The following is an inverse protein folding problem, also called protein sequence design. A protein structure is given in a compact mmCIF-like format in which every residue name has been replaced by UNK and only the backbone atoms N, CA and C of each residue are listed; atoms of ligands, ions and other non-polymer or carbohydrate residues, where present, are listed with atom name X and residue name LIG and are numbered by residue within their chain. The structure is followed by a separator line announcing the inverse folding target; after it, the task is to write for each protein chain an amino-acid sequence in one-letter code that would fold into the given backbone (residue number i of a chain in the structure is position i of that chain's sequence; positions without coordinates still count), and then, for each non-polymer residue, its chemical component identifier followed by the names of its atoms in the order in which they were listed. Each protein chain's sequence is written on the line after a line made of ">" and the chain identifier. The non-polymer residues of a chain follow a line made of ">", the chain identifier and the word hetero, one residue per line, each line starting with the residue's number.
data_IF_368906230576
#
_entry.id   IF_368906230576
#
_cell.length_a   1.000
_cell.length_b   1.000
_cell.length_c   1.000
_cell.angle_alpha   90.00
_cell.angle_beta   90.00
_cell.angle_gamma   90.00
#
_symmetry.space_group_name_H-M   'P 1'
#
loop_
_entity.id
_entity.type
_entity.pdbx_description
1 polymer ?
#
# COMPACT_ATOMS: atom_id res chain seq x y z
N UNK A 1 -13.51 6.28 -26.68
CA UNK A 1 -14.41 6.93 -26.97
C UNK A 1 -13.73 8.79 -25.82
N UNK A 2 -14.74 9.76 -26.26
CA UNK A 2 -14.11 10.97 -25.17
C UNK A 2 -15.72 11.43 -24.31
N UNK A 3 -14.69 11.85 -23.25
CA UNK A 3 -16.25 11.98 -22.14
C UNK A 3 -15.26 13.45 -21.27
N UNK A 4 -16.72 14.52 -21.54
CA UNK A 4 -16.40 16.02 -21.11
C UNK A 4 -16.69 15.46 -19.39
N UNK A 5 -16.14 16.57 -18.47
CA UNK A 5 -16.29 16.87 -17.07
C UNK A 5 -15.99 17.86 -17.18
N UNK A 6 -16.86 18.22 -16.02
CA UNK A 6 -16.75 19.46 -14.95
C UNK A 6 -16.70 19.61 -13.68
N UNK A 7 -15.93 20.29 -13.16
CA UNK A 7 -15.25 20.25 -11.66
C UNK A 7 -15.83 21.24 -11.35
N UNK A 8 -15.85 21.78 -9.75
CA UNK A 8 -16.26 22.71 -9.31
C UNK A 8 -14.95 24.15 -9.47
N UNK A 9 -13.87 24.25 -9.80
CA UNK A 9 -12.81 24.99 -9.61
C UNK A 9 -11.89 24.65 -10.06
N UNK A 10 -11.15 25.77 -10.22
CA UNK A 10 -9.53 25.49 -11.22
C UNK A 10 -8.58 26.29 -10.09
N UNK A 11 -7.65 25.62 -10.09
CA UNK A 11 -6.82 25.58 -8.81
C UNK A 11 -5.11 25.45 -9.29
N UNK A 12 -3.97 26.71 -9.12
CA UNK A 12 -2.84 26.14 -9.13
C UNK A 12 -2.26 25.99 -7.51
N UNK A 13 -1.67 25.11 -6.54
CA UNK A 13 -1.29 24.87 -5.98
C UNK A 13 0.33 24.38 -5.67
N UNK A 14 0.71 23.70 -4.33
CA UNK A 14 2.05 23.34 -3.94
C UNK A 14 1.69 22.12 -4.01
N UNK A 15 2.78 21.29 -4.51
CA UNK A 15 3.01 19.45 -4.17
C UNK A 15 2.59 19.24 -3.11
N UNK A 16 1.57 18.43 -2.42
CA UNK A 16 1.29 17.79 -0.92
C UNK A 16 2.54 17.11 -0.65
N UNK A 17 2.36 16.61 0.74
CA UNK A 17 3.56 16.01 1.75
C UNK A 17 3.28 14.74 0.83
N UNK A 18 2.20 14.06 0.67
CA UNK A 18 1.79 12.66 -0.12
C UNK A 18 2.48 12.68 -1.58
N UNK A 19 2.42 13.85 -2.53
CA UNK A 19 3.07 13.36 -3.96
C UNK A 19 4.52 13.81 -3.93
N UNK A 20 4.95 14.82 -2.91
CA UNK A 20 6.19 14.89 -2.88
C UNK A 20 6.91 13.65 -2.22
N UNK A 21 6.26 12.55 -1.24
CA UNK A 21 6.94 11.04 -1.03
C UNK A 21 6.89 10.08 -1.78
N UNK A 22 5.89 10.11 -3.30
CA UNK A 22 6.11 9.17 -3.84
C UNK A 22 7.02 9.67 -4.67
N UNK A 23 7.50 11.09 -4.76
CA UNK A 23 8.14 11.44 -5.92
C UNK A 23 9.56 11.02 -5.71
N UNK A 24 9.85 10.83 -3.92
CA UNK A 24 10.87 10.45 -3.69
C UNK A 24 11.23 9.42 -3.63
N UNK A 25 9.95 8.39 -3.29
CA UNK A 25 10.36 6.70 -2.85
C UNK A 25 10.46 6.15 -4.23
N UNK A 26 10.29 6.66 -5.24
CA UNK A 26 10.30 5.93 -6.92
C UNK A 26 9.70 4.62 -7.17
N UNK A 27 9.04 4.06 -5.99
CA UNK A 27 8.22 2.92 -5.73
C UNK A 27 7.00 2.81 -5.91
N UNK A 28 6.17 3.65 -6.04
CA UNK A 28 4.49 4.04 -5.64
C UNK A 28 4.34 3.28 -7.61
N UNK A 29 3.29 2.18 -7.18
CA UNK A 29 3.27 2.12 -8.73
C UNK A 29 1.35 2.21 -9.01
N UNK A 30 0.83 2.61 -10.19
CA UNK A 30 -0.68 2.77 -10.97
C UNK A 30 -1.37 1.95 -9.96
N UNK A 31 -2.44 2.67 -9.42
CA UNK A 31 -3.45 1.89 -8.73
C UNK A 31 -4.29 1.70 -9.93
N UNK A 32 -4.53 -0.25 -10.02
CA UNK A 32 -5.33 -0.71 -11.12
C UNK A 32 -7.13 -1.08 -9.90
N UNK A 33 -7.94 -1.29 -10.85
CA UNK A 33 -8.79 -1.72 -10.17
C UNK A 33 -10.29 -1.92 -11.22
N UNK A 34 -10.66 -3.21 -11.20
CA UNK A 34 -11.73 -3.64 -12.39
C UNK A 34 -12.90 -3.90 -11.52
N UNK A 35 -13.88 -3.14 -12.23
CA UNK A 35 -15.27 -3.13 -11.43
C UNK A 35 -16.37 -3.98 -12.58
N UNK A 36 -16.62 -5.12 -12.00
CA UNK A 36 -17.56 -5.88 -12.67
C UNK A 36 -19.10 -5.02 -12.36
N UNK A 37 -19.99 -5.08 -13.91
CA UNK A 37 -21.36 -4.60 -14.04
C UNK A 37 -22.18 -5.55 -14.68
N UNK A 38 -22.99 -5.24 -14.03
CA UNK A 38 -24.62 -6.25 -14.41
C UNK A 38 -24.47 -6.81 -15.89
N UNK A 39 -24.07 -5.06 -16.68
CA UNK A 39 -24.29 -4.66 -18.02
C UNK A 39 -25.08 -2.89 -18.01
N UNK A 40 -24.62 -2.23 -18.19
CA UNK A 40 -25.10 -1.08 -18.37
C UNK A 40 -24.55 -0.08 -19.76
N UNK A 41 -25.54 0.29 -19.74
CA UNK A 41 -25.37 1.41 -21.04
C UNK A 41 -24.06 2.22 -21.48
N UNK A 42 -23.58 2.62 -22.03
CA UNK A 42 -22.08 2.63 -22.14
C UNK A 42 -22.86 4.68 -22.14
N UNK A 43 -23.63 5.32 -22.19
CA UNK A 43 -23.85 6.47 -22.17
C UNK A 43 -24.22 6.91 -19.83
N UNK A 44 -24.68 5.93 -19.77
CA UNK A 44 -25.09 5.81 -18.07
C UNK A 44 -23.36 5.59 -17.78
N UNK A 45 -22.58 4.83 -18.15
CA UNK A 45 -21.45 5.03 -17.38
C UNK A 45 -19.97 5.75 -17.70
N UNK A 46 -20.52 6.46 -18.88
CA UNK A 46 -19.79 7.66 -19.38
C UNK A 46 -20.75 8.64 -18.31
N UNK A 47 -21.52 9.10 -18.25
CA UNK A 47 -22.09 10.07 -17.46
C UNK A 47 -21.58 9.70 -16.22
N UNK A 48 -21.88 8.67 -15.54
CA UNK A 48 -20.74 8.65 -14.06
C UNK A 48 -19.33 8.69 -14.00
N UNK A 49 -18.21 8.05 -14.98
CA UNK A 49 -17.71 8.51 -15.02
C UNK A 49 -17.19 10.47 -15.16
N UNK A 50 -17.93 11.14 -16.38
CA UNK A 50 -17.62 12.90 -15.97
C UNK A 50 -17.92 13.04 -14.81
N UNK A 51 -18.59 12.78 -13.83
CA UNK A 51 -19.27 13.34 -12.40
C UNK A 51 -17.81 12.43 -11.46
N UNK A 52 -17.62 11.26 -11.56
CA UNK A 52 -16.41 10.88 -10.72
C UNK A 52 -15.32 11.96 -10.70
N UNK A 53 -14.71 12.50 -12.13
CA UNK A 53 -13.19 13.05 -12.11
C UNK A 53 -13.62 14.32 -11.99
N UNK A 54 -15.16 15.29 -12.02
CA UNK A 54 -15.51 16.36 -11.45
C UNK A 54 -15.28 16.52 -10.86
N UNK A 55 -15.60 15.90 -9.78
CA UNK A 55 -15.98 15.30 -8.29
C UNK A 55 -14.03 15.39 -7.46
N UNK A 56 -13.67 14.85 -7.70
CA UNK A 56 -12.69 14.75 -7.42
C UNK A 56 -11.25 15.55 -7.77
N UNK A 57 -10.93 16.19 -7.04
CA UNK A 57 -9.34 17.29 -7.98
C UNK A 57 -8.45 16.20 -8.40
N UNK A 58 -8.10 15.59 -7.15
CA UNK A 58 -7.19 14.33 -7.69
C UNK A 58 -7.06 13.52 -8.99
N UNK A 59 -8.11 13.49 -9.49
CA UNK A 59 -8.48 12.85 -11.05
C UNK A 59 -8.53 13.57 -12.30
N UNK A 60 -8.04 15.25 -11.56
CA UNK A 60 -8.25 16.04 -13.12
C UNK A 60 -6.79 17.07 -12.17
N UNK A 61 -6.16 16.56 -11.63
CA UNK A 61 -4.76 16.92 -11.50
C UNK A 61 -3.94 16.96 -12.15
N UNK A 62 -3.10 18.01 -12.99
CA UNK A 62 -1.63 17.82 -13.67
C UNK A 62 -0.14 18.23 -12.86
N UNK A 63 1.01 17.79 -12.74
CA UNK A 63 1.94 18.29 -12.52
C UNK A 63 2.13 20.01 -13.58
N UNK A 64 2.75 21.04 -12.93
CA UNK A 64 2.85 22.30 -13.49
C UNK A 64 3.90 22.91 -13.12
N UNK A 65 4.86 22.25 -12.95
CA UNK A 65 6.47 22.08 -12.74
C UNK A 65 6.84 21.32 -11.73
N UNK A 66 8.34 21.47 -11.04
CA UNK A 66 8.68 20.55 -10.32
C UNK A 66 8.31 20.51 -9.17
N UNK A 67 7.07 21.25 -8.12
CA UNK A 67 6.94 21.87 -7.06
C UNK A 67 5.50 21.79 -6.86
N UNK A 68 4.85 22.08 -8.18
CA UNK A 68 3.69 22.78 -8.35
C UNK A 68 2.66 21.76 -8.93
N UNK A 69 0.91 21.81 -8.89
CA UNK A 69 0.19 21.22 -9.09
C UNK A 69 -1.22 22.15 -9.84
N UNK A 70 -1.62 21.76 -11.00
CA UNK A 70 -2.54 22.39 -11.11
C UNK A 70 -4.50 21.26 -11.60
N UNK A 71 -5.24 21.89 -10.91
CA UNK A 71 -6.62 21.41 -10.40
C UNK A 71 -6.85 22.18 -11.57
N UNK A 72 -7.53 21.28 -13.00
CA UNK A 72 -8.40 22.16 -14.08
C UNK A 72 -10.11 21.53 -13.97
N UNK A 73 -11.24 22.64 -13.74
CA UNK A 73 -12.43 22.59 -13.18
C UNK A 73 -12.86 22.22 -14.55
N UNK A 74 -12.57 21.88 -16.07
CA UNK A 74 -13.31 21.09 -17.34
C UNK A 74 -11.85 20.05 -17.94
N UNK A 75 -12.54 19.51 -18.70
CA UNK A 75 -11.69 18.52 -19.92
C UNK A 75 -12.24 17.68 -20.44
N UNK A 76 -11.74 16.82 -21.14
CA UNK A 76 -11.72 15.61 -21.65
C UNK A 76 -11.53 14.41 -21.73
N UNK A 77 -11.71 13.57 -21.22
CA UNK A 77 -11.23 11.83 -20.86
C UNK A 77 -10.97 11.15 -21.83
N UNK A 78 -10.11 10.79 -22.00
CA UNK A 78 -10.03 9.89 -23.24
C UNK A 78 -10.41 8.14 -22.58
N UNK A 79 -11.45 7.30 -23.11
CA UNK A 79 -11.86 6.04 -22.49
C UNK A 79 -11.58 4.94 -23.79
N UNK A 80 -10.63 4.20 -23.66
CA UNK A 80 -11.10 2.99 -24.07
C UNK A 80 -12.15 1.94 -23.78
N UNK A 81 -12.87 1.84 -25.40
CA UNK A 81 -13.57 0.50 -25.52
C UNK A 81 -13.43 -0.27 -26.19
N UNK A 82 -13.53 -1.63 -25.96
CA UNK A 82 -13.87 -2.94 -26.78
C UNK A 82 -14.22 -4.04 -26.04
N UNK A 83 -14.32 -5.45 -26.82
CA UNK A 83 -14.70 -6.54 -26.48
C UNK A 83 -13.77 -7.05 -25.57
N UNK A 84 -12.62 -7.05 -25.25
CA UNK A 84 -11.49 -7.26 -24.40
C UNK A 84 -11.25 -6.21 -23.95
N UNK A 85 -10.55 -5.65 -23.00
CA UNK A 85 -9.88 -4.85 -22.32
C UNK A 85 -9.22 -5.61 -21.07
N UNK A 86 -7.71 -5.21 -21.27
CA UNK A 86 -7.29 -5.43 -19.58
C UNK A 86 -6.36 -4.27 -19.24
N UNK A 87 -5.79 -4.53 -17.87
CA UNK A 87 -5.46 -3.66 -17.02
C UNK A 87 -3.82 -3.36 -17.29
N UNK A 88 -3.72 -4.49 -18.03
CA UNK A 88 -2.27 -4.32 -18.77
C UNK A 88 -2.16 -3.33 -19.50
N UNK A 89 -3.20 -3.47 -20.62
CA UNK A 89 -3.11 -2.57 -21.90
C UNK A 89 -3.10 -1.18 -21.45
N UNK A 90 -3.68 -0.75 -20.36
CA UNK A 90 -4.01 0.72 -19.70
C UNK A 90 -2.89 1.27 -19.26
N UNK A 91 -1.90 -0.12 -18.22
CA UNK A 91 -0.75 -0.24 -17.54
C UNK A 91 0.41 0.43 -17.61
N UNK A 92 1.17 1.68 -17.64
CA UNK A 92 1.86 2.01 -17.83
C UNK A 92 2.36 3.35 -16.95
N UNK A 93 3.66 3.83 -17.63
CA UNK A 93 4.06 5.19 -16.63
C UNK A 93 3.20 6.48 -17.07
N UNK A 94 2.74 7.57 -16.28
CA UNK A 94 1.76 8.34 -16.53
C UNK A 94 2.72 10.00 -16.79
N UNK A 95 2.33 10.66 -17.98
CA UNK A 95 3.05 11.82 -17.78
C UNK A 95 2.37 12.54 -17.50
N UNK A 96 2.40 13.26 -15.77
CA UNK A 96 2.01 13.80 -14.88
C UNK A 96 1.86 14.84 -15.40
N UNK A 97 2.13 15.42 -16.32
CA UNK A 97 2.52 17.28 -16.53
C UNK A 97 1.35 17.28 -17.98
N UNK A 98 0.94 15.89 -18.97
CA UNK A 98 0.21 16.53 -19.87
C UNK A 98 -1.31 16.06 -19.95
N UNK A 99 -0.30 14.26 -19.28
CA UNK A 99 -2.20 13.00 -19.66
C UNK A 99 -2.83 13.66 -17.94
N UNK A 100 -4.12 12.80 -17.98
CA UNK A 100 -4.92 12.75 -16.57
C UNK A 100 -4.23 12.19 -16.03
N UNK A 101 -4.45 11.63 -14.52
CA UNK A 101 -3.89 10.84 -13.76
C UNK A 101 -4.73 9.79 -13.64
N UNK A 102 -5.44 9.38 -14.35
CA UNK A 102 -6.63 8.47 -14.52
C UNK A 102 -6.97 8.11 -16.53
N UNK A 103 -6.56 6.93 -15.98
CA UNK A 103 -6.81 5.90 -17.92
C UNK A 103 -8.20 5.08 -17.84
N UNK A 104 -9.26 4.77 -18.53
CA UNK A 104 -10.16 4.07 -18.23
C UNK A 104 -10.47 3.39 -19.54
N UNK A 105 -11.18 2.34 -19.29
CA UNK A 105 -11.40 0.84 -20.63
C UNK A 105 -12.39 0.56 -19.96
N UNK A 106 -13.32 0.68 -21.01
CA UNK A 106 -14.86 -0.51 -20.87
C UNK A 106 -14.98 -1.30 -21.82
N UNK A 107 -15.08 -2.96 -21.10
CA UNK A 107 -15.88 -3.56 -21.74
C UNK A 107 -16.76 -3.92 -22.05
N UNK A 108 -17.07 -4.03 -22.72
CA UNK A 108 -18.48 -3.92 -23.73
C UNK A 108 -18.76 -5.27 -24.27
N UNK A 109 -20.10 -5.61 -24.58
CA UNK A 109 -20.80 -6.84 -24.80
C UNK A 109 -21.86 -6.22 -25.84
N UNK A 110 -22.45 -7.01 -26.75
CA UNK A 110 -23.41 -6.65 -27.56
C UNK A 110 -23.31 -5.92 -28.81
N UNK A 111 -23.89 -5.09 -29.94
CA UNK A 111 -23.80 -5.12 -31.10
C UNK A 111 -23.40 -3.72 -31.02
N UNK A 112 -22.54 -2.45 -31.65
CA UNK A 112 -22.28 -1.40 -31.16
C UNK A 112 -23.43 -0.40 -31.31
N UNK A 113 -24.59 -0.15 -31.59
CA UNK A 113 -25.59 0.55 -31.56
C UNK A 113 -26.49 -0.09 -30.06
N UNK A 114 -26.22 0.33 -29.19
CA UNK A 114 -26.48 -0.75 -27.53
C UNK A 114 -25.63 -1.53 -26.59
N UNK A 115 -24.27 -1.44 -27.05
CA UNK A 115 -23.31 -1.56 -26.61
C UNK A 115 -23.73 -1.82 -24.77
N UNK A 116 -23.41 -3.06 -24.39
CA UNK A 116 -23.84 -2.73 -22.47
C UNK A 116 -22.31 -2.77 -21.86
N UNK A 117 -22.11 -2.13 -21.19
CA UNK A 117 -20.25 -2.26 -20.97
C UNK A 117 -20.38 -3.38 -19.44
N UNK A 118 -19.73 -4.69 -19.60
CA UNK A 118 -19.49 -5.82 -18.32
C UNK A 118 -18.79 -5.29 -17.48
N UNK A 119 -17.66 -4.40 -17.47
CA UNK A 119 -16.84 -4.37 -17.13
C UNK A 119 -16.09 -2.89 -16.42
N UNK A 120 -15.44 -2.18 -16.32
CA UNK A 120 -14.74 -0.98 -16.31
C UNK A 120 -13.26 -1.21 -15.43
N UNK A 121 -12.33 -0.79 -15.93
CA UNK A 121 -11.39 -0.73 -15.64
C UNK A 121 -10.79 0.65 -15.41
N UNK A 122 -9.96 0.60 -14.29
CA UNK A 122 -9.53 2.12 -13.47
C UNK A 122 -7.98 1.86 -13.29
N UNK A 123 -7.20 2.81 -13.95
CA UNK A 123 -5.43 2.76 -13.77
C UNK A 123 -5.29 4.34 -13.17
N UNK A 124 -5.18 4.90 -12.27
CA UNK A 124 -4.57 5.91 -11.21
C UNK A 124 -3.30 6.14 -11.39
N UNK A 125 -2.76 7.13 -11.63
CA UNK A 125 -1.34 7.53 -11.44
C UNK A 125 -1.02 8.02 -10.02
N UNK A 126 -0.10 7.36 -9.43
CA UNK A 126 0.75 6.93 -8.35
C UNK A 126 0.72 8.89 -7.41
N UNK A 127 0.73 9.80 -8.21
CA UNK A 127 0.81 10.80 -7.72
C UNK A 127 -0.23 11.62 -7.33
N UNK A 128 -1.81 10.77 -7.55
CA UNK A 128 -2.94 11.28 -7.72
C UNK A 128 -3.87 10.30 -6.74
N UNK A 129 -3.86 8.98 -6.25
CA UNK A 129 -4.29 8.51 -5.48
C UNK A 129 -3.39 7.01 -5.04
N UNK A 130 -3.53 7.45 -4.04
CA UNK A 130 -2.91 6.31 -3.11
C UNK A 130 -3.63 4.62 -3.58
N UNK A 131 -3.27 3.46 -2.83
CA UNK A 131 -4.29 2.23 -2.65
C UNK A 131 -5.72 2.65 -2.12
N UNK A 132 -5.79 3.50 -0.91
CA UNK A 132 -6.75 3.67 -0.35
C UNK A 132 -8.08 4.99 -1.25
N UNK A 133 -7.26 5.62 -1.56
CA UNK A 133 -8.11 6.50 -2.11
C UNK A 133 -8.41 5.96 -3.43
N UNK A 134 -8.18 5.27 -4.20
CA UNK A 134 -8.22 4.37 -5.57
C UNK A 134 -9.93 3.46 -4.93
N UNK A 135 -9.53 2.81 -3.84
CA UNK A 135 -11.28 2.33 -3.11
C UNK A 135 -12.42 3.19 -3.12
N UNK A 136 -12.29 4.35 -2.54
CA UNK A 136 -13.00 5.62 -2.26
C UNK A 136 -13.08 5.84 -4.05
N UNK A 137 -12.65 5.67 -4.74
CA UNK A 137 -13.17 6.35 -6.00
C UNK A 137 -13.70 4.83 -6.71
N UNK A 138 -13.70 4.02 -6.24
CA UNK A 138 -14.60 2.92 -6.61
C UNK A 138 -15.66 2.76 -6.53
N UNK A 139 -15.61 2.92 -4.82
CA UNK A 139 -17.02 3.16 -4.27
C UNK A 139 -17.55 4.00 -4.91
N UNK A 140 -17.37 5.73 -5.18
CA UNK A 140 -17.78 6.74 -5.60
C UNK A 140 -18.36 6.40 -6.96
N UNK A 141 -17.28 5.58 -8.06
CA UNK A 141 -18.09 5.16 -9.21
C UNK A 141 -19.49 4.28 -8.92
N UNK A 142 -19.33 3.64 -8.16
CA UNK A 142 -20.33 2.59 -7.58
C UNK A 142 -21.87 3.20 -7.48
N UNK A 143 -21.42 4.13 -6.78
CA UNK A 143 -22.87 5.21 -6.00
C UNK A 143 -23.34 5.78 -6.98
N UNK A 144 -22.47 6.84 -8.18
CA UNK A 144 -22.77 7.35 -9.20
C UNK A 144 -23.47 6.51 -10.37
N UNK A 145 -22.64 5.14 -10.70
CA UNK A 145 -24.10 4.23 -10.93
C UNK A 145 -25.35 4.29 -10.43
N UNK A 146 -25.03 4.19 -9.62
CA UNK A 146 -27.04 4.13 -9.06
C UNK A 146 -27.41 5.05 -8.93
N UNK A 147 -27.00 5.89 -9.51
CA UNK A 147 -27.65 7.45 -8.93
C UNK A 147 -27.56 8.16 -7.90
N UNK A 148 -26.56 7.85 -6.85
CA UNK A 148 -26.76 8.00 -5.53
C UNK A 148 -25.30 8.60 -5.26
N UNK A 149 -25.33 10.30 -5.09
CA UNK A 149 -23.99 10.40 -4.72
C UNK A 149 -24.06 11.51 -3.11
N UNK A 150 -23.19 11.14 -2.16
CA UNK A 150 -23.05 11.60 -0.74
C UNK A 150 -22.90 13.14 -1.58
N UNK A 151 -23.27 14.43 -0.88
CA UNK A 151 -22.09 15.50 -0.86
C UNK A 151 -21.10 15.51 0.09
N UNK A 152 -19.93 15.70 -0.73
CA UNK A 152 -18.78 15.87 -0.64
C UNK A 152 -18.67 16.72 0.53
N UNK A 153 -17.87 15.87 1.66
CA UNK A 153 -17.35 16.50 2.48
C UNK A 153 -15.67 16.83 2.78
N UNK A 154 -14.77 16.06 2.55
CA UNK A 154 -13.64 15.26 2.27
C UNK A 154 -12.94 16.56 1.84
N UNK A 155 -11.46 17.25 2.40
CA UNK A 155 -10.35 18.14 2.03
C UNK A 155 -10.18 17.54 0.80
N UNK A 156 -9.60 18.36 0.20
CA UNK A 156 -9.06 17.94 -1.92
C UNK A 156 -7.79 18.25 -1.61
N UNK A 157 -7.12 17.48 -2.55
CA UNK A 157 -5.26 18.04 -2.39
C UNK A 157 -4.40 19.28 -2.57
N UNK A 158 -5.48 20.28 -3.30
CA UNK A 158 -5.01 21.91 -3.24
C UNK A 158 -5.50 22.47 -2.11
N UNK A 159 -6.11 21.52 -0.94
CA UNK A 159 -6.53 22.07 -0.01
C UNK A 159 -5.44 21.85 1.53
N UNK A 160 -5.16 20.98 0.67
CA UNK A 160 -4.42 20.23 1.80
C UNK A 160 -2.62 20.60 1.55
N UNK A 161 -2.70 20.62 0.54
CA UNK A 161 -1.05 21.41 0.58
C UNK A 161 -1.20 23.03 0.65
N UNK A 162 -2.32 23.87 1.45
CA UNK A 162 -2.37 25.03 1.91
C UNK A 162 -2.27 24.56 3.40
N UNK A 163 -2.51 23.87 3.53
CA UNK A 163 -2.95 23.05 5.64
C UNK A 163 -1.31 22.39 5.85
N UNK A 164 -0.47 22.46 4.41
CA UNK A 164 0.68 21.83 4.66
C UNK A 164 1.73 22.49 5.26
N UNK A 165 1.34 23.80 4.69
CA UNK A 165 2.73 24.81 4.43
C UNK A 165 2.11 26.08 5.82
N UNK A 166 1.60 25.60 6.24
CA UNK A 166 0.72 26.82 7.60
C UNK A 166 1.66 25.65 9.25
N UNK A 167 1.51 27.04 9.94
CA UNK A 167 2.23 27.20 11.16
C UNK A 167 1.46 25.27 11.75
N UNK A 168 0.65 24.90 11.52
CA UNK A 168 0.28 24.28 11.90
C UNK A 168 0.85 22.45 11.39
N UNK A 169 1.00 22.70 10.13
CA UNK A 169 1.98 21.79 9.16
C UNK A 169 3.00 21.54 9.97
N UNK A 170 3.74 23.12 9.79
CA UNK A 170 5.64 22.50 10.16
C UNK A 170 5.10 22.23 11.94
N UNK A 171 4.24 22.61 12.91
CA UNK A 171 4.49 21.73 14.20
C UNK A 171 4.19 19.78 14.08
N UNK A 172 3.36 19.71 13.37
CA UNK A 172 3.39 18.36 12.84
C UNK A 172 4.67 17.77 12.61
N UNK A 173 5.42 18.32 11.33
CA UNK A 173 6.83 17.88 10.62
C UNK A 173 7.77 17.92 11.97
N UNK A 174 8.05 19.04 12.82
CA UNK A 174 8.76 19.09 13.86
C UNK A 174 8.81 17.94 15.26
N UNK A 175 7.27 17.34 14.79
CA UNK A 175 7.01 16.23 16.20
C UNK A 175 7.31 15.48 15.62
N UNK A 176 7.10 15.31 13.99
CA UNK A 176 7.16 13.71 13.77
C UNK A 176 8.35 13.52 13.81
N UNK A 177 9.75 14.60 13.21
CA UNK A 177 11.38 14.40 13.06
C UNK A 177 11.61 14.28 14.61
N UNK A 178 11.20 14.73 15.92
CA UNK A 178 11.50 14.31 17.25
C UNK A 178 11.29 12.53 16.90
N UNK A 179 10.26 12.05 17.16
CA UNK A 179 9.56 11.22 17.49
C UNK A 179 10.82 10.28 16.42
N UNK A 180 10.72 10.36 15.07
CA UNK A 180 11.50 9.47 14.50
C UNK A 180 13.04 9.47 15.04
N UNK A 181 13.59 10.58 15.43
CA UNK A 181 15.24 10.59 15.64
C UNK A 181 15.12 9.72 17.00
N UNK A 182 14.03 10.06 18.03
CA UNK A 182 14.15 9.46 19.35
C UNK A 182 13.88 7.82 19.49
N UNK A 183 13.31 7.56 18.58
CA UNK A 183 13.00 5.77 18.24
C UNK A 183 14.05 5.21 17.43
N UNK A 184 14.82 5.65 16.15
CA UNK A 184 15.58 5.89 15.82
C UNK A 184 17.08 5.28 16.40
N UNK A 185 16.70 6.23 17.19
CA UNK A 185 18.50 6.60 17.94
C UNK A 185 18.83 4.83 18.80
N UNK A 186 17.08 4.28 19.02
CA UNK A 186 17.67 2.76 20.19
C UNK A 186 17.63 1.80 18.98
N UNK A 187 17.84 2.14 17.43
CA UNK A 187 18.24 0.50 16.43
C UNK A 187 19.74 1.24 16.12
N UNK A 188 20.42 0.11 16.05
CA UNK A 188 21.79 -0.13 15.25
C UNK A 188 21.21 -0.20 13.81
N UNK A 189 21.82 0.81 13.18
CA UNK A 189 21.22 0.56 11.59
C UNK A 189 21.92 -0.80 10.78
N UNK A 190 20.99 -1.38 10.23
CA UNK A 190 21.60 -2.41 9.95
C UNK A 190 22.40 -2.36 8.65
N UNK A 191 22.77 -3.94 8.62
CA UNK A 191 24.15 -3.90 7.73
C UNK A 191 24.16 -3.40 5.74
N UNK A 192 24.21 -2.68 5.49
CA UNK A 192 23.38 -2.62 4.03
C UNK A 192 24.85 -2.57 3.47
N UNK A 193 24.71 -3.92 2.81
CA UNK A 193 25.92 -4.48 1.45
C UNK A 193 25.82 -3.16 0.53
N UNK A 194 26.59 -3.14 -0.22
CA UNK A 194 26.22 -2.22 -1.93
C UNK A 194 25.31 -2.99 -2.43
N UNK A 195 24.80 -1.68 -2.85
CA UNK A 195 23.50 -2.19 -3.66
C UNK A 195 23.57 -2.98 -4.99
N UNK A 196 23.51 -3.99 -5.15
CA UNK A 196 23.06 -4.82 -6.42
C UNK A 196 22.05 -5.31 -7.32
N UNK A 197 22.09 -6.32 -7.77
CA UNK A 197 20.49 -6.07 -9.03
C UNK A 197 19.34 -6.59 -7.22
N UNK A 198 18.50 -5.82 -7.81
CA UNK A 198 17.03 -5.80 -6.98
C UNK A 198 16.34 -6.98 -7.37
N UNK A 199 16.34 -7.94 -7.18
CA UNK A 199 15.05 -9.00 -6.44
C UNK A 199 13.55 -8.56 -6.14
N UNK A 200 12.74 -9.22 -6.80
CA UNK A 200 11.41 -9.35 -5.79
C UNK A 200 11.13 -10.94 -5.98
N UNK A 201 11.00 -11.31 -4.81
CA UNK A 201 10.35 -12.51 -4.39
C UNK A 201 8.85 -12.90 -3.88
N UNK A 202 7.87 -13.51 -4.30
CA UNK A 202 6.78 -13.37 -3.99
C UNK A 202 6.28 -14.90 -3.48
N UNK A 203 6.21 -14.64 -2.20
CA UNK A 203 5.31 -16.51 -1.36
C UNK A 203 3.78 -16.34 -1.78
N UNK A 204 2.76 -16.95 -2.26
CA UNK A 204 2.05 -17.11 -2.75
C UNK A 204 1.50 -17.93 -1.42
N UNK A 205 0.84 -17.81 -0.50
CA UNK A 205 0.81 -19.27 1.16
C UNK A 205 -0.88 -18.51 1.66
N UNK A 206 -1.95 -19.22 1.27
CA UNK A 206 -3.28 -18.70 1.53
C UNK A 206 -2.96 -19.53 3.36
N UNK A 207 -2.02 -19.77 3.72
CA UNK A 207 -1.93 -20.75 5.30
C UNK A 207 -1.70 -19.64 5.93
N UNK A 208 -1.27 -18.42 5.53
CA UNK A 208 -0.86 -17.31 6.07
C UNK A 208 -1.78 -16.13 6.95
N UNK A 209 -2.49 -16.21 5.94
CA UNK A 209 -3.57 -15.40 5.76
C UNK A 209 -4.58 -15.80 7.30
N UNK A 210 -5.19 -16.98 7.38
CA UNK A 210 -5.65 -17.75 8.07
C UNK A 210 -4.83 -17.59 9.69
N UNK A 211 -3.41 -17.98 9.61
CA UNK A 211 -2.78 -18.10 10.51
C UNK A 211 -2.80 -16.54 11.49
N UNK A 212 -2.32 -15.39 10.44
CA UNK A 212 -2.50 -14.00 11.35
C UNK A 212 -4.02 -13.83 11.87
N UNK A 213 -4.87 -13.58 11.26
CA UNK A 213 -6.35 -13.61 11.51
C UNK A 213 -6.61 -14.51 12.84
N UNK A 214 -6.45 -15.52 12.95
CA UNK A 214 -6.09 -16.20 13.62
C UNK A 214 -5.63 -15.50 15.21
N UNK A 215 -4.32 -15.21 15.00
CA UNK A 215 -3.00 -14.61 16.44
C UNK A 215 -4.02 -13.52 16.26
N UNK A 216 -4.40 -12.32 15.30
CA UNK A 216 -4.91 -11.35 15.57
C UNK A 216 -6.12 -11.39 16.41
N UNK A 217 -6.97 -12.08 16.30
CA UNK A 217 -8.36 -12.70 17.12
C UNK A 217 -7.52 -12.64 18.86
N UNK A 218 -7.23 -13.56 18.78
CA UNK A 218 -6.63 -14.15 20.06
C UNK A 218 -5.75 -12.68 20.97
N UNK A 219 -5.11 -11.69 20.26
CA UNK A 219 -4.27 -10.81 20.43
C UNK A 219 -5.19 -9.64 20.67
N UNK A 220 -6.74 -9.73 20.59
CA UNK A 220 -7.02 -8.32 20.07
C UNK A 220 -6.41 -7.32 19.00
N UNK A 221 -6.36 -7.67 18.22
CA UNK A 221 -5.19 -6.86 17.11
C UNK A 221 -5.63 -6.53 16.04
N UNK A 222 -5.21 -6.19 15.00
CA UNK A 222 -5.14 -6.72 13.43
C UNK A 222 -4.47 -6.96 12.93
N UNK A 223 -4.07 -8.32 11.87
CA UNK A 223 -4.20 -8.84 10.76
C UNK A 223 -2.72 -8.29 10.64
N UNK A 224 -2.63 -6.80 10.24
CA UNK A 224 -1.70 -6.01 9.97
C UNK A 224 -0.44 -5.94 10.82
N UNK A 225 -0.96 -6.15 12.24
CA UNK A 225 0.02 -5.79 13.22
C UNK A 225 0.55 -7.17 13.73
N UNK A 226 -0.20 -7.93 13.55
CA UNK A 226 0.49 -9.36 13.43
C UNK A 226 1.83 -9.95 12.49
N UNK A 227 1.63 -9.27 11.20
CA UNK A 227 2.49 -9.31 9.92
C UNK A 227 3.62 -8.60 10.63
N UNK A 228 3.33 -6.91 10.68
CA UNK A 228 4.28 -5.94 11.33
C UNK A 228 5.15 -6.71 12.06
N UNK A 229 4.65 -7.27 13.65
CA UNK A 229 5.28 -7.99 14.41
C UNK A 229 6.55 -9.18 13.60
N UNK A 230 5.88 -10.30 12.65
CA UNK A 230 6.37 -10.84 12.26
C UNK A 230 7.59 -10.92 11.55
N UNK A 231 7.52 -9.98 10.74
CA UNK A 231 8.24 -9.38 9.96
C UNK A 231 9.87 -8.86 10.75
N UNK A 232 9.48 -7.95 11.82
CA UNK A 232 10.40 -7.52 12.73
C UNK A 232 11.34 -8.70 13.32
N UNK A 233 10.14 -9.79 13.58
CA UNK A 233 11.05 -10.92 14.20
C UNK A 233 12.27 -11.10 13.32
N UNK A 234 11.13 -11.62 12.18
CA UNK A 234 12.22 -12.39 11.08
C UNK A 234 13.60 -11.79 10.92
N UNK A 235 13.35 -10.32 10.37
CA UNK A 235 14.59 -9.50 10.08
C UNK A 235 15.35 -9.14 11.06
N UNK A 236 14.67 -9.10 12.27
CA UNK A 236 15.84 -8.82 13.53
C UNK A 236 16.53 -9.98 13.61
N UNK A 237 15.88 -11.47 13.73
CA UNK A 237 16.81 -12.77 13.80
C UNK A 237 17.91 -12.81 12.96
N UNK A 238 17.22 -12.79 11.47
CA UNK A 238 18.16 -12.74 10.81
C UNK A 238 19.73 -11.74 10.57
N UNK A 239 19.29 -10.61 11.71
CA UNK A 239 19.98 -9.40 11.03
C UNK A 239 21.22 -9.45 12.41
N UNK A 240 20.58 -10.28 13.83
CA UNK A 240 21.11 -10.74 14.43
C UNK A 240 20.82 -9.49 15.70
N UNK A 241 20.06 -8.64 15.25
CA UNK A 241 19.33 -7.11 16.23
C UNK A 241 18.76 -7.62 17.59
N UNK A 242 18.84 -6.95 18.35
CA UNK A 242 17.75 -6.80 19.90
C UNK A 242 16.84 -6.03 19.46
N UNK A 243 16.93 -4.60 18.87
CA UNK A 243 16.35 -3.90 18.68
C UNK A 243 15.97 -3.74 17.01
N UNK A 244 14.71 -3.99 16.54
CA UNK A 244 14.38 -3.74 15.14
C UNK A 244 13.22 -2.58 14.93
N UNK A 245 13.91 -1.90 13.98
CA UNK A 245 13.18 -0.62 13.16
C UNK A 245 12.58 -0.83 11.66
N UNK A 246 11.58 -0.71 11.96
CA UNK A 246 10.71 -0.68 10.66
C UNK A 246 10.06 0.61 10.16
N UNK A 247 9.77 0.97 9.27
CA UNK A 247 9.18 1.87 8.21
C UNK A 247 7.52 0.89 8.15
N UNK A 248 6.46 1.60 8.20
CA UNK A 248 4.97 0.98 8.05
C UNK A 248 4.47 2.15 6.79
N UNK A 249 3.68 1.68 6.20
CA UNK A 249 2.72 2.30 5.40
C UNK A 249 1.59 2.90 5.92
N UNK A 250 1.49 3.96 6.50
CA UNK A 250 0.60 4.28 6.96
C UNK A 250 -0.85 5.40 6.13
N UNK A 251 -1.50 5.05 5.73
CA UNK A 251 -2.97 5.47 5.18
C UNK A 251 -3.49 7.12 5.65
N UNK A 252 -2.88 7.14 6.71
CA UNK A 252 -3.63 8.68 7.35
C UNK A 252 -4.89 8.76 7.13
N UNK A 253 -6.01 7.87 7.01
CA UNK A 253 -7.23 7.78 7.11
C UNK A 253 -8.03 7.67 8.01
N UNK A 254 -7.62 7.41 9.26
CA UNK A 254 -7.76 7.72 10.75
C UNK A 254 -8.57 8.37 11.35
N UNK A 255 -8.05 9.66 10.76
CA UNK A 255 -8.86 10.95 10.99
C UNK A 255 -10.21 11.19 10.44
N UNK A 256 -11.51 11.71 10.99
CA UNK A 256 -12.70 11.46 10.42
C UNK A 256 -12.98 12.83 9.44
N UNK A 257 -11.68 13.80 9.00
CA UNK A 257 -11.63 14.90 8.05
C UNK A 257 -11.19 14.09 7.16
N UNK A 258 -10.23 13.39 7.20
CA UNK A 258 -9.29 12.31 6.19
C UNK A 258 -9.94 10.86 5.52
N UNK A 259 -10.76 10.78 6.34
CA UNK A 259 -11.54 9.05 6.19
C UNK A 259 -12.00 8.74 4.75
N UNK A 260 -12.56 9.56 3.87
CA UNK A 260 -13.20 10.33 2.53
C UNK A 260 -12.02 10.97 1.38
N UNK A 261 -11.00 11.17 1.50
CA UNK A 261 -10.31 11.89 0.80
C UNK A 261 -10.05 11.04 -0.39
N UNK A 262 -10.03 11.12 -1.07
CA UNK A 262 -9.08 11.21 -2.83
C UNK A 262 -8.39 11.70 -2.95
N UNK A 263 -7.06 11.19 -2.82
CA UNK A 263 -5.59 11.40 -2.88
C UNK A 263 -4.55 10.80 -2.34
N UNK A 264 -3.41 11.12 -2.82
CA UNK A 264 -1.88 10.41 -2.48
C UNK A 264 -1.85 10.81 -0.84
N UNK A 265 -1.96 10.42 -0.04
CA UNK A 265 -1.40 10.52 1.47
C UNK A 265 -1.05 9.82 2.20
N UNK A 266 -1.28 8.64 2.34
CA UNK A 266 0.21 7.36 2.69
C UNK A 266 1.37 8.05 2.85
N UNK A 267 1.91 7.58 3.69
CA UNK A 267 3.29 7.84 3.76
C UNK A 267 3.93 7.22 5.12
N UNK A 268 4.82 7.25 5.38
CA UNK A 268 5.46 6.24 6.42
C UNK A 268 5.67 6.16 7.84
N UNK A 269 5.64 5.64 8.88
CA UNK A 269 5.67 5.97 9.86
C UNK A 269 6.52 4.89 10.33
N UNK A 270 7.18 5.02 11.66
CA UNK A 270 8.55 4.19 12.40
C UNK A 270 7.77 3.49 13.35
N UNK A 271 8.48 2.12 13.43
CA UNK A 271 8.17 1.30 14.25
C UNK A 271 9.40 0.56 14.81
N UNK A 272 9.62 0.61 15.83
CA UNK A 272 10.70 0.23 16.72
C UNK A 272 10.57 -1.11 17.64
N UNK A 273 11.13 -2.30 17.88
CA UNK A 273 10.27 -3.23 18.85
C UNK A 273 11.12 -3.69 19.15
N UNK A 274 11.52 -4.16 20.60
CA UNK A 274 12.15 -4.54 21.12
C UNK A 274 12.01 -6.64 21.14
N UNK A 275 13.09 -6.97 20.85
CA UNK A 275 12.82 -8.60 20.73
C UNK A 275 13.33 -9.78 21.72
N UNK A 276 13.20 -9.06 22.97
CA UNK A 276 13.70 -9.62 23.95
C UNK A 276 12.53 -9.78 24.76
N UNK A 277 11.44 -9.64 24.56
CA UNK A 277 10.12 -10.34 24.85
C UNK A 277 10.49 -11.62 25.18
N UNK A 278 9.60 -12.07 25.55
CA UNK A 278 9.70 -14.20 26.22
C UNK A 278 9.13 -14.35 25.02
N UNK A 279 7.67 -13.82 24.45
CA UNK A 279 7.38 -14.82 23.29
C UNK A 279 6.48 -13.67 22.13
N UNK A 280 6.08 -14.42 20.81
CA UNK A 280 5.99 -13.68 19.68
C UNK A 280 4.51 -13.07 20.40
N UNK A 281 3.55 -13.52 21.18
CA UNK A 281 2.59 -13.05 21.44
C UNK A 281 2.63 -11.77 22.10
N UNK A 282 3.61 -11.34 23.21
CA UNK A 282 3.93 -10.35 23.29
C UNK A 282 4.53 -9.45 22.50
N UNK A 283 5.56 -9.61 21.57
CA UNK A 283 5.92 -9.20 20.44
C UNK A 283 4.88 -7.89 19.47
N UNK A 284 3.99 -9.02 19.28
CA UNK A 284 2.37 -8.60 18.47
C UNK A 284 2.01 -7.27 19.73
N UNK A 285 1.85 -7.72 20.95
CA UNK A 285 1.17 -6.49 21.55
C UNK A 285 1.92 -5.43 21.77
N UNK A 286 3.46 -5.69 21.66
CA UNK A 286 4.10 -4.07 21.79
C UNK A 286 4.33 -3.92 20.28
N UNK A 287 4.02 -4.38 19.02
CA UNK A 287 3.80 -3.73 17.92
C UNK A 287 2.60 -3.34 17.93
N UNK A 288 1.38 -3.76 18.51
CA UNK A 288 0.35 -2.67 18.24
C UNK A 288 0.10 -1.78 19.11
N UNK A 289 0.70 -1.32 19.88
CA UNK A 289 1.08 -0.27 20.73
C UNK A 289 2.12 0.44 19.94
N UNK A 290 2.96 0.24 19.45
CA UNK A 290 3.72 1.01 18.58
C UNK A 290 3.56 1.87 17.27
N UNK A 291 2.69 1.12 16.47
CA UNK A 291 1.94 1.26 15.20
C UNK A 291 1.19 2.42 15.64
N UNK A 292 0.45 2.24 16.80
CA UNK A 292 -0.47 2.84 17.38
C UNK A 292 0.11 4.64 17.72
N UNK A 293 1.12 4.65 18.11
CA UNK A 293 1.66 5.59 18.52
C UNK A 293 2.34 6.40 17.03
N UNK A 294 2.95 5.13 15.96
CA UNK A 294 3.88 5.68 14.58
C UNK A 294 2.34 6.39 14.11
N UNK A 295 1.13 5.97 14.54
CA UNK A 295 0.33 6.89 13.11
C UNK A 295 0.18 8.03 13.65
N UNK A 296 0.06 8.63 15.02
CA UNK A 296 0.24 9.69 15.01
C UNK A 296 1.49 11.16 14.64
N UNK A 297 2.37 10.24 14.09
CA UNK A 297 3.58 10.90 13.55
C UNK A 297 3.80 10.75 11.94
N UNK A 298 3.05 10.02 11.41
CA UNK A 298 3.27 9.71 10.22
C UNK A 298 2.87 10.67 8.91
N UNK A 299 2.61 11.82 9.30
CA UNK A 299 2.03 13.31 8.66
C UNK A 299 3.02 14.26 8.73
N UNK A 300 4.43 14.45 7.72
CA UNK A 300 5.50 15.27 7.96
C UNK A 300 5.68 15.62 6.48
N UNK A 301 6.01 16.75 6.64
CA UNK A 301 7.33 17.19 5.37
C UNK A 301 8.54 16.53 5.14
N UNK A 302 8.58 15.46 3.54
CA UNK A 302 9.40 14.60 4.13
C UNK A 302 10.78 15.04 3.14
N UNK A 303 10.93 16.27 2.53
CA UNK A 303 12.36 16.86 2.83
C UNK A 303 13.01 17.02 4.07
N UNK A 304 11.88 17.56 4.89
CA UNK A 304 12.49 17.73 6.43
C UNK A 304 12.81 16.29 7.25
N UNK A 305 11.93 15.47 6.79
CA UNK A 305 11.82 14.18 7.28
C UNK A 305 13.33 13.39 6.74
N UNK A 306 13.50 13.62 6.00
CA UNK A 306 14.47 13.14 4.87
C UNK A 306 15.97 13.92 5.32
N UNK A 307 16.15 14.76 5.19
CA UNK A 307 17.50 16.03 6.21
C UNK A 307 17.19 15.70 7.66
N UNK A 308 16.69 14.55 7.82
CA UNK A 308 16.85 14.86 9.46
C UNK A 308 17.01 13.47 10.18
N UNK A 309 16.73 12.71 9.26
CA UNK A 309 16.82 11.12 9.77
C UNK A 309 17.10 10.18 8.27
N UNK A 310 17.45 8.80 8.62
CA UNK A 310 17.92 8.63 6.74
C UNK A 310 16.75 7.38 7.27
N UNK A 311 15.81 7.52 6.27
CA UNK A 311 14.87 6.74 6.40
C UNK A 311 14.87 5.66 5.52
N UNK A 312 15.45 5.33 4.62
CA UNK A 312 16.08 4.63 3.72
C UNK A 312 16.52 3.16 3.53
N UNK A 313 17.66 3.33 5.09
CA UNK A 313 18.41 2.56 5.23
C UNK A 313 17.65 1.36 6.44
N UNK A 314 15.82 1.82 6.67
CA UNK A 314 14.99 0.60 7.29
C UNK A 314 14.03 0.12 6.69
N UNK A 315 14.08 -0.96 6.80
CA UNK A 315 13.10 -1.96 5.88
C UNK A 315 11.28 -1.23 5.63
N UNK A 316 10.76 -1.51 4.83
CA UNK A 316 9.32 -0.55 4.78
C UNK A 316 8.84 -2.14 4.85
N UNK A 317 7.26 -1.95 5.83
CA UNK A 317 6.09 -3.34 5.79
C UNK A 317 5.19 -2.01 5.09
N UNK A 318 4.46 -2.99 4.12
CA UNK A 318 3.62 -2.29 3.33
C UNK A 318 2.44 -3.46 3.01
N UNK A 319 0.90 -3.50 4.06
CA UNK A 319 0.23 -4.06 3.97
C UNK A 319 -1.37 -3.71 3.00
N UNK A 320 -1.05 -3.81 1.72
CA UNK A 320 -2.42 -3.71 0.70
C UNK A 320 -3.34 -4.72 0.70
N UNK A 321 -3.69 -5.46 2.22
CA UNK A 321 -4.82 -6.03 1.93
C UNK A 321 -6.05 -5.42 2.31
N UNK A 322 -7.28 -5.28 1.62
CA UNK A 322 -8.59 -4.82 1.49
C UNK A 322 -9.14 -5.45 1.97
N UNK A 323 -9.79 -6.50 2.52
CA UNK A 323 -10.45 -7.19 2.93
C UNK A 323 -10.31 -8.21 4.45
N UNK A 324 -10.95 -7.49 5.46
CA UNK A 324 -10.86 -8.39 6.52
C UNK A 324 -11.72 -9.93 5.91
N UNK A 325 -11.00 -10.94 6.16
CA UNK A 325 -12.06 -12.26 6.11
C UNK A 325 -12.32 -12.34 7.12
N UNK A 326 -13.58 -13.15 7.96
CA UNK A 326 -13.85 -14.01 9.21
C UNK A 326 -13.20 -15.67 8.55
N UNK A 327 -12.42 -16.08 9.04
CA UNK A 327 -11.46 -17.46 9.36
C UNK A 327 -11.84 -17.95 9.85
N UNK A 328 -12.32 -19.31 10.05
CA UNK A 328 -12.41 -20.66 11.10
C UNK A 328 -11.29 -21.04 11.16
N UNK A 329 -10.40 -21.15 11.96
CA UNK A 329 -8.92 -21.72 12.14
C UNK A 329 -9.05 -23.08 11.83
N UNK A 330 -8.61 -23.73 10.81
CA UNK A 330 -8.31 -24.97 10.88
C UNK A 330 -8.08 -25.55 11.70
N UNK A 331 -7.72 -27.26 11.71
CA UNK A 331 -6.61 -27.73 12.51
C UNK A 331 -5.30 -28.05 12.14
N UNK A 332 -4.60 -27.55 13.01
CA UNK A 332 -3.07 -27.51 12.69
C UNK A 332 -2.21 -28.51 11.50
N UNK A 333 -2.72 -29.83 11.54
CA UNK A 333 -2.80 -31.03 10.54
C UNK A 333 -3.09 -30.18 8.98
N UNK A 334 -4.32 -29.84 9.12
CA UNK A 334 -5.06 -29.26 7.85
C UNK A 334 -4.22 -27.72 7.50
N UNK A 335 -3.82 -26.77 8.54
CA UNK A 335 -2.92 -25.63 8.01
C UNK A 335 -1.87 -25.70 7.67
N UNK A 336 -1.07 -26.84 8.32
CA UNK A 336 0.48 -27.07 7.41
C UNK A 336 0.30 -27.58 6.07
N UNK A 337 -0.57 -28.88 5.81
CA UNK A 337 -0.96 -29.13 4.74
C UNK A 337 -1.00 -28.34 3.51
N UNK A 338 -1.76 -26.81 3.93
CA UNK A 338 -2.19 -25.77 2.93
C UNK A 338 -0.84 -25.05 2.77
N UNK A 339 0.25 -25.38 3.65
CA UNK A 339 1.30 -24.41 3.87
C UNK A 339 2.83 -25.10 2.69
N UNK A 340 2.70 -26.73 2.81
CA UNK A 340 3.04 -27.24 1.93
C UNK A 340 2.90 -27.10 1.03
N UNK A 341 1.68 -26.67 0.32
CA UNK A 341 1.38 -26.07 -0.82
C UNK A 341 1.48 -24.78 -1.69
N UNK A 342 2.61 -23.94 -0.20
CA UNK A 342 2.70 -22.39 -0.68
C UNK A 342 4.20 -22.55 -2.27
N UNK A 343 3.67 -21.46 -2.96
CA UNK A 343 4.79 -21.20 -4.15
C UNK A 343 5.36 -19.91 -4.23
N UNK A 344 6.81 -19.93 -4.22
CA UNK A 344 7.93 -19.02 -4.61
C UNK A 344 8.08 -18.68 -5.92
N UNK A 345 7.83 -17.52 -6.52
CA UNK A 345 8.00 -17.45 -7.36
C UNK A 345 9.18 -15.87 -7.24
N UNK A 346 9.82 -15.68 -8.41
CA UNK A 346 10.93 -14.00 -8.34
C UNK A 346 10.72 -13.67 -9.55
N UNK A 347 11.15 -11.71 -9.90
CA UNK A 347 11.63 -11.33 -10.87
C UNK A 347 12.54 -10.00 -10.25
N UNK A 348 13.02 -10.04 -11.99
CA UNK A 348 13.60 -8.64 -11.02
C UNK A 348 12.86 -7.40 -10.56
N UNK A 349 13.29 -6.61 -10.00
CA UNK A 349 12.32 -5.45 -9.17
C UNK A 349 13.18 -4.22 -10.16
N UNK A 350 12.39 -3.09 -10.34
CA UNK A 350 12.80 -1.95 -10.63
C UNK A 350 13.77 -0.85 -9.98
N UNK A 351 12.73 -1.12 -8.40
CA UNK A 351 12.89 -0.53 -7.57
C UNK A 351 14.28 -0.70 -6.46
N UNK A 352 15.11 -0.31 -5.58
CA UNK A 352 15.99 -0.79 -4.58
C UNK A 352 15.53 -0.55 -2.84
N UNK A 353 16.46 -0.86 -1.86
CA UNK A 353 15.88 -0.69 -0.59
C UNK A 353 14.80 -2.52 -0.64
N UNK A 354 14.86 -2.46 1.18
CA UNK A 354 14.18 -3.79 1.45
C UNK A 354 13.05 -3.32 2.00
N UNK A 355 12.39 -4.18 1.09
CA UNK A 355 10.61 -3.60 1.34
C UNK A 355 10.00 -5.11 1.55
N UNK A 356 9.27 -5.34 2.39
CA UNK A 356 8.11 -6.62 2.49
C UNK A 356 6.61 -6.29 2.44
N UNK A 357 5.81 -6.11 1.66
CA UNK A 357 4.70 -6.54 0.85
C UNK A 357 3.52 -7.71 1.80
N UNK A 358 2.45 -7.23 2.18
CA UNK A 358 1.67 -8.38 1.83
C UNK A 358 0.10 -7.86 1.38
N UNK A 359 0.19 -9.08 0.90
CA UNK A 359 -1.54 -8.83 -0.04
C UNK A 359 -2.74 -10.29 0.00
N UNK A 360 -3.85 -10.05 -0.46
CA UNK A 360 -4.55 -11.21 -0.26
C UNK A 360 -4.25 -12.21 -0.53
N UNK A 361 -3.28 -12.72 -1.06
CA UNK A 361 -2.46 -13.82 -1.94
C UNK A 361 -1.51 -14.61 -1.28
N UNK A 362 -0.78 -13.72 -0.26
CA UNK A 362 0.86 -13.81 0.01
C UNK A 362 1.40 -12.76 0.62
N UNK A 363 2.34 -13.07 0.57
CA UNK A 363 3.47 -11.79 0.75
C UNK A 363 4.57 -11.66 -0.16
N UNK A 364 4.96 -10.45 -0.47
CA UNK A 364 6.34 -10.70 -1.44
C UNK A 364 7.68 -9.66 -0.70
N UNK A 365 8.80 -10.20 -0.94
CA UNK A 365 10.23 -9.09 -0.39
C UNK A 365 10.76 -8.90 -1.21
N UNK A 366 11.48 -7.58 -1.54
CA UNK A 366 12.22 -6.67 -2.38
C UNK A 366 13.64 -6.75 -1.95
N UNK A 367 14.69 -6.24 -2.50
CA UNK A 367 15.64 -6.08 -1.86
C UNK A 367 16.50 -6.38 -3.29
N UNK A 368 17.67 -5.13 -2.95
CA UNK A 368 19.13 -4.86 -4.03
C UNK A 368 20.23 -4.81 -2.92
N UNK A 369 20.38 -5.35 -1.25
CA UNK A 369 21.04 -5.75 -0.73
C UNK A 369 21.26 -6.85 -0.12
N UNK A 370 20.53 -7.90 -0.53
CA UNK A 370 19.82 -9.72 -0.24
C UNK A 370 20.09 -10.19 -1.23
N UNK A 371 20.87 -11.38 -1.02
CA UNK A 371 20.99 -12.55 -2.27
C UNK A 371 19.34 -12.54 -2.40
N UNK A 372 18.87 -13.17 -3.55
CA UNK A 372 17.64 -13.48 -4.22
C UNK A 372 17.23 -14.75 -3.03
N UNK A 373 18.04 -16.29 -2.68
CA UNK A 373 17.62 -17.34 -1.64
C UNK A 373 17.32 -16.49 -0.57
N UNK A 374 17.68 -15.72 -0.13
CA UNK A 374 17.23 -14.80 0.97
C UNK A 374 16.48 -14.68 1.45
N UNK A 375 15.74 -13.58 0.23
CA UNK A 375 14.82 -13.15 0.12
C UNK A 375 13.89 -14.15 0.46
N UNK A 376 13.85 -15.32 -0.53
CA UNK A 376 12.76 -16.53 -0.24
C UNK A 376 12.80 -17.01 0.72
N UNK A 377 13.75 -17.34 1.97
CA UNK A 377 13.99 -17.97 3.05
C UNK A 377 13.34 -16.54 4.09
N UNK A 378 13.24 -15.80 3.96
CA UNK A 378 12.53 -14.76 4.64
C UNK A 378 11.28 -14.95 4.82
N UNK A 379 10.68 -15.09 3.36
CA UNK A 379 8.88 -15.31 2.88
C UNK A 379 9.02 -16.68 4.14
N UNK A 380 9.73 -17.64 3.55
CA UNK A 380 9.12 -18.80 4.40
C UNK A 380 9.65 -19.20 5.52
N UNK A 381 10.48 -18.44 6.71
CA UNK A 381 9.92 -18.12 7.62
C UNK A 381 9.06 -17.17 8.33
N UNK A 382 8.68 -16.27 7.32
CA UNK A 382 7.40 -15.65 8.05
C UNK A 382 6.60 -16.36 7.76
N UNK A 383 6.06 -17.31 7.17
CA UNK A 383 5.26 -18.49 7.30
C UNK A 383 5.05 -19.58 8.03
N UNK A 384 6.50 -19.98 8.26
CA UNK A 384 6.62 -21.00 9.10
C UNK A 384 6.31 -20.48 10.79
N UNK A 385 7.14 -19.19 10.99
CA UNK A 385 6.48 -18.09 12.37
C UNK A 385 4.96 -18.25 12.37
N UNK A 386 4.23 -17.78 11.56
CA UNK A 386 2.70 -17.99 11.25
C UNK A 386 1.73 -18.68 11.92
N UNK A 387 2.01 -19.70 10.94
CA UNK A 387 1.47 -20.84 10.97
C UNK A 387 1.77 -21.88 12.41
N UNK A 388 2.88 -21.39 13.00
CA UNK A 388 3.36 -22.53 14.17
C UNK A 388 2.28 -21.00 15.33
N UNK A 389 2.66 -20.46 15.46
CA UNK A 389 2.09 -18.79 16.41
C UNK A 389 0.58 -19.11 15.86
N UNK A 390 -0.64 -19.54 15.22
CA UNK A 390 -1.61 -19.96 15.06
C UNK A 390 -1.68 -20.90 16.37
N UNK A 391 -0.93 -21.87 16.99
CA UNK A 391 -1.83 -23.07 17.78
C UNK A 391 -0.72 -23.09 19.01
N UNK A 392 0.04 -22.26 18.82
CA UNK A 392 0.85 -22.22 20.53
C UNK A 392 1.38 -21.01 20.43
N UNK A 393 1.96 -20.15 21.76
CA UNK A 393 2.66 -18.86 21.98
C UNK A 393 4.08 -18.78 21.16
N UNK A 394 4.89 -18.65 20.61
CA UNK A 394 6.16 -19.46 20.18
C UNK A 394 6.90 -18.23 21.04
N UNK A 395 7.83 -19.00 21.75
CA UNK A 395 8.63 -18.45 23.08
C UNK A 395 10.07 -17.36 21.61
N UNK A 396 10.35 -16.59 22.27
CA UNK A 396 11.59 -15.60 21.17
C UNK A 396 12.69 -16.44 20.95
N UNK A 397 13.42 -17.29 21.54
CA UNK A 397 14.55 -18.22 21.86
C UNK A 397 14.18 -19.32 20.67
N UNK A 398 13.30 -19.79 20.55
CA UNK A 398 12.68 -20.60 19.13
C UNK A 398 12.91 -19.73 18.03
N UNK A 399 13.40 -18.34 17.62
CA UNK A 399 12.75 -17.50 16.64
C UNK A 399 14.23 -18.43 15.77
N UNK A 400 15.14 -18.47 16.07
CA UNK A 400 16.22 -18.64 15.60
C UNK A 400 16.67 -20.19 14.55
N UNK A 401 15.62 -21.22 15.06
CA UNK A 401 15.81 -22.28 14.78
C UNK A 401 14.33 -22.33 14.17
N UNK A 402 13.10 -21.74 13.64
CA UNK A 402 12.13 -21.27 13.00
C UNK A 402 12.58 -20.80 11.66
N UNK A 403 13.71 -19.70 11.86
CA UNK A 403 13.92 -18.96 10.81
C UNK A 403 15.63 -19.52 9.88
N UNK A 404 15.95 -20.59 10.06
CA UNK A 404 16.94 -20.99 9.87
C UNK A 404 16.70 -22.57 9.32
N UNK A 405 14.98 -22.39 8.46
CA UNK A 405 15.07 -23.61 7.61
C UNK A 405 15.19 -23.79 6.40
N UNK A 406 16.26 -24.53 5.29
CA UNK A 406 16.44 -24.12 3.93
C UNK A 406 14.95 -23.50 3.46
N UNK A 407 14.80 -22.72 2.59
CA UNK A 407 13.78 -22.39 1.23
C UNK A 407 13.06 -23.27 0.76
N UNK A 408 11.97 -23.80 0.61
CA UNK A 408 11.17 -24.60 -0.17
C UNK A 408 11.36 -24.16 -1.65
N UNK A 409 11.32 -25.13 -2.32
CA UNK A 409 11.87 -25.21 -3.93
C UNK A 409 11.07 -24.22 -4.65
N UNK A 410 12.45 -23.20 -5.02
CA UNK A 410 11.89 -21.88 -5.59
C UNK A 410 11.75 -22.81 -6.83
N UNK A 411 10.77 -22.03 -7.74
CA UNK A 411 9.96 -22.76 -9.52
C UNK A 411 10.81 -21.84 -10.04
N UNK A 412 11.50 -21.93 -10.87
CA UNK A 412 11.96 -20.91 -11.75
C UNK A 412 10.58 -20.20 -12.83
N UNK A 413 10.97 -18.76 -12.73
CA UNK A 413 9.98 -18.13 -14.12
C UNK A 413 9.68 -18.96 -15.11
N UNK A 414 8.07 -19.32 -14.89
CA UNK A 414 7.64 -19.60 -16.48
C UNK A 414 7.97 -19.02 -17.81
#
# INVERSE_FOLDING_TARGET
>A
MKIVFTGERSRGAPLTWGQRHVRRTASASSQVRVLDLPGLPVPRVADALAQLVGRHEALRTRLAGEDEQRVSDHGTLAVDCGPALSADELTGPFDDQEEWPLRVGLVTAGPPDGAAVRQVVLVSGPLAVDHNGAEIVVKDLGLLLRGALPVRSAAQPADDAAFQRSVSGTRLTSRAVRFWTDELRRVEPPPVGPPGTAWSVTLRSSAMDVAAHSIAARHGVSAATVYLAATAAVVGTLAGSRVTGLRAVVSNRFYPDRRDVVATIAQDGVVVLDLAVPSFGELVQQAWRMTMRSHRFARYDPDAMASAVDTDSFPCFDDSRLARRDWALPSEAKLRAVAEGSTLTSSAASAGGLALAVDGSGASARADTMARSDLGSCLSALESLLVTAAFRDVAMGELGALVARPPGSVVPPA
#
